data_IF_361911924095
#
_entry.id   IF_361911924095
#
_cell.length_a   1.000
_cell.length_b   1.000
_cell.length_c   1.000
_cell.angle_alpha   90.00
_cell.angle_beta   90.00
_cell.angle_gamma   90.00
#
_symmetry.space_group_name_H-M   'P 1'
#
loop_
_entity.id
_entity.type
_entity.pdbx_description
1 polymer ?
#
# COMPACT_ATOMS: atom_id res chain seq x y z
N UNK A 1 -12.20 14.89 -17.52
CA UNK A 1 -11.98 16.24 -18.36
C UNK A 1 -12.82 17.50 -17.26
N UNK A 2 -13.33 17.44 -16.12
CA UNK A 2 -13.35 18.20 -15.25
C UNK A 2 -12.44 18.31 -14.85
N UNK A 3 -11.64 17.45 -13.93
CA UNK A 3 -10.40 17.87 -13.06
C UNK A 3 -8.98 18.32 -13.83
N UNK A 4 -9.23 17.95 -15.20
CA UNK A 4 -8.52 18.17 -16.23
C UNK A 4 -9.07 18.81 -17.62
N UNK A 5 -9.34 19.85 -17.56
CA UNK A 5 -10.19 20.72 -18.52
C UNK A 5 -9.01 20.81 -19.58
N UNK A 6 -9.60 20.79 -20.71
CA UNK A 6 -8.98 21.26 -22.01
C UNK A 6 -8.68 22.65 -21.96
N UNK A 7 -7.36 23.25 -21.68
CA UNK A 7 -8.09 24.71 -21.81
C UNK A 7 -8.30 25.57 -23.37
N UNK A 8 -9.35 26.93 -23.05
CA UNK A 8 -9.88 27.52 -23.52
C UNK A 8 -8.44 27.96 -24.72
N UNK A 9 -9.05 28.23 -26.03
CA UNK A 9 -7.97 28.38 -26.98
C UNK A 9 -7.06 26.94 -27.46
N UNK A 10 -7.07 25.84 -26.86
CA UNK A 10 -5.88 25.09 -26.82
C UNK A 10 -6.66 23.79 -28.09
N UNK A 11 -6.18 23.08 -29.46
CA UNK A 11 -6.91 22.98 -30.22
C UNK A 11 -7.13 20.95 -29.73
N UNK A 12 -7.90 20.64 -29.25
CA UNK A 12 -8.78 19.24 -28.96
C UNK A 12 -7.79 18.50 -29.38
N UNK A 13 -8.04 18.88 -30.77
CA UNK A 13 -7.30 17.52 -31.79
C UNK A 13 -5.61 16.99 -31.29
N UNK A 14 -5.16 18.01 -30.58
CA UNK A 14 -3.84 17.48 -30.21
C UNK A 14 -3.72 16.86 -29.38
N UNK A 15 -4.36 16.35 -28.26
CA UNK A 15 -4.72 16.21 -26.98
C UNK A 15 -3.92 14.70 -27.41
N UNK A 16 -3.94 13.57 -28.15
CA UNK A 16 -3.43 12.32 -28.71
C UNK A 16 -2.16 12.68 -28.67
N UNK A 17 -2.09 13.34 -29.24
CA UNK A 17 -0.19 13.60 -29.76
C UNK A 17 0.49 13.98 -28.37
N UNK A 18 0.23 15.02 -27.92
CA UNK A 18 0.70 15.41 -26.52
C UNK A 18 0.87 14.51 -25.64
N UNK A 19 -0.05 13.36 -25.36
CA UNK A 19 -0.02 12.39 -24.55
C UNK A 19 1.02 11.31 -24.62
N UNK A 20 1.02 11.00 -26.36
CA UNK A 20 2.20 10.02 -26.99
C UNK A 20 3.63 10.75 -26.90
N UNK A 21 3.33 12.16 -27.14
CA UNK A 21 4.49 12.92 -27.02
C UNK A 21 5.24 13.08 -25.33
N UNK A 22 4.67 12.82 -24.27
CA UNK A 22 4.90 12.74 -22.94
C UNK A 22 5.49 11.65 -22.86
N UNK A 23 4.82 10.41 -23.57
CA UNK A 23 4.97 8.69 -23.20
C UNK A 23 6.74 8.35 -23.64
N UNK A 24 6.58 9.05 -25.14
CA UNK A 24 7.52 9.05 -25.97
C UNK A 24 9.02 9.97 -25.55
N UNK A 25 8.84 10.82 -24.57
CA UNK A 25 9.91 11.01 -23.62
C UNK A 25 10.49 10.76 -22.77
N UNK A 26 9.65 10.04 -22.43
CA UNK A 26 10.00 8.74 -21.03
C UNK A 26 10.31 7.04 -21.49
N UNK A 27 10.95 7.28 -23.10
CA UNK A 27 11.44 6.11 -23.80
C UNK A 27 10.09 5.52 -24.34
N UNK A 28 8.82 5.44 -23.89
CA UNK A 28 7.63 4.95 -24.40
C UNK A 28 7.34 5.17 -25.94
N UNK A 29 7.66 4.39 -26.88
CA UNK A 29 7.47 4.50 -28.23
C UNK A 29 6.29 3.37 -28.81
N UNK A 30 5.61 3.00 -28.22
CA UNK A 30 4.40 1.92 -28.68
C UNK A 30 3.21 2.72 -28.70
N UNK A 31 2.36 1.89 -29.61
CA UNK A 31 0.98 2.97 -29.83
C UNK A 31 0.32 2.17 -28.74
N UNK A 32 0.02 3.57 -28.82
CA UNK A 32 -1.50 4.11 -27.58
C UNK A 32 -2.62 3.28 -28.09
N UNK A 33 -3.30 2.20 -27.40
CA UNK A 33 -4.61 1.49 -27.77
C UNK A 33 -5.34 2.44 -27.32
N UNK A 34 -6.02 2.87 -26.50
CA UNK A 34 -7.09 3.59 -26.40
C UNK A 34 -7.08 4.75 -25.29
N UNK A 35 -7.78 5.86 -25.72
CA UNK A 35 -7.82 6.91 -24.67
C UNK A 35 -9.14 7.20 -25.14
N UNK A 36 -9.74 7.42 -23.49
CA UNK A 36 -11.14 7.54 -23.05
C UNK A 36 -11.35 9.12 -22.50
N UNK A 37 -11.94 9.87 -23.04
CA UNK A 37 -11.86 10.95 -22.06
C UNK A 37 -13.48 11.44 -21.03
N UNK A 38 -13.26 11.01 -19.90
CA UNK A 38 -14.94 11.16 -19.09
C UNK A 38 -14.85 12.66 -19.14
N UNK A 39 -16.39 13.09 -18.39
CA UNK A 39 -17.04 13.86 -18.00
C UNK A 39 -18.28 14.74 -18.29
N UNK A 40 -18.81 15.31 -17.82
CA UNK A 40 -20.13 15.60 -18.17
C UNK A 40 -19.87 16.54 -19.79
N UNK A 41 -21.00 16.36 -20.41
CA UNK A 41 -20.69 16.50 -22.12
C UNK A 41 -22.05 17.36 -22.25
N UNK A 42 -22.92 17.68 -21.54
CA UNK A 42 -24.18 18.24 -22.15
C UNK A 42 -23.34 19.62 -22.13
N UNK A 43 -22.66 20.40 -21.79
CA UNK A 43 -21.96 21.82 -22.24
C UNK A 43 -20.38 21.72 -22.94
N UNK A 44 -20.28 20.69 -23.28
CA UNK A 44 -18.66 20.67 -24.09
C UNK A 44 -19.19 21.08 -24.97
N UNK A 45 -18.36 22.19 -26.01
CA UNK A 45 -18.63 22.46 -27.47
C UNK A 45 -18.72 20.99 -28.38
N UNK A 46 -19.14 21.44 -29.38
CA UNK A 46 -18.85 20.45 -30.48
C UNK A 46 -17.76 20.70 -31.09
N UNK A 47 -17.16 21.31 -31.03
CA UNK A 47 -15.49 21.68 -32.11
C UNK A 47 -14.39 20.72 -30.83
N UNK A 48 -14.81 21.05 -29.52
CA UNK A 48 -13.97 19.83 -28.68
C UNK A 48 -14.31 18.59 -29.07
N UNK A 49 -15.32 17.83 -29.31
CA UNK A 49 -16.11 16.34 -29.39
C UNK A 49 -15.10 16.34 -30.66
N UNK A 50 -15.27 16.90 -31.53
CA UNK A 50 -14.92 16.64 -33.22
C UNK A 50 -13.43 16.85 -32.78
N UNK A 51 -12.80 17.27 -32.24
CA UNK A 51 -11.44 17.59 -32.26
C UNK A 51 -10.82 16.15 -31.36
N UNK A 52 -11.33 15.65 -30.75
CA UNK A 52 -11.16 14.93 -29.72
C UNK A 52 -11.40 13.19 -30.53
N UNK A 53 -12.75 13.24 -30.96
CA UNK A 53 -12.85 12.05 -32.28
C UNK A 53 -11.86 12.05 -33.37
N UNK A 54 -11.43 13.17 -34.01
CA UNK A 54 -10.93 13.09 -35.12
C UNK A 54 -9.04 12.46 -34.89
N UNK A 55 -8.65 12.59 -33.69
CA UNK A 55 -7.40 12.01 -33.26
C UNK A 55 -7.65 10.87 -32.37
N UNK A 56 -8.72 10.10 -32.40
CA UNK A 56 -8.76 8.98 -31.85
C UNK A 56 -9.12 9.09 -30.28
N UNK A 57 -9.71 9.96 -29.82
CA UNK A 57 -9.87 9.85 -28.53
C UNK A 57 -11.63 9.66 -28.37
N UNK A 58 -12.11 8.73 -27.25
CA UNK A 58 -13.51 8.32 -27.33
C UNK A 58 -13.83 9.32 -26.20
N UNK A 59 -15.59 10.21 -26.10
CA UNK A 59 -15.40 10.26 -25.37
C UNK A 59 -16.53 9.74 -24.34
N UNK A 60 -16.89 9.78 -23.04
CA UNK A 60 -17.80 9.35 -22.60
C UNK A 60 -18.34 10.49 -21.56
N UNK A 61 -19.74 10.22 -21.79
CA UNK A 61 -20.75 11.54 -20.73
C UNK A 61 -21.07 10.63 -19.81
N UNK A 62 -20.71 11.24 -18.69
CA UNK A 62 -21.09 10.93 -16.92
C UNK A 62 -21.30 12.02 -16.09
N UNK A 63 -22.41 11.95 -15.57
CA UNK A 63 -22.66 12.94 -14.25
C UNK A 63 -21.24 13.41 -12.84
N UNK A 64 -21.15 14.09 -13.59
CA UNK A 64 -19.72 14.45 -12.59
C UNK A 64 -19.83 14.17 -11.29
N UNK A 65 -21.00 13.96 -10.22
CA UNK A 65 -20.73 12.86 -9.20
C UNK A 65 -20.64 11.59 -9.61
N UNK A 66 -20.47 11.02 -10.31
CA UNK A 66 -20.49 9.95 -10.81
C UNK A 66 -19.27 9.52 -11.64
N UNK A 67 -18.47 10.22 -12.15
CA UNK A 67 -16.93 9.96 -12.81
C UNK A 67 -15.82 8.92 -12.02
N UNK A 68 -15.98 9.52 -10.56
CA UNK A 68 -15.28 8.13 -9.71
C UNK A 68 -15.55 6.63 -9.96
N UNK A 69 -16.86 6.29 -9.53
CA UNK A 69 -17.21 5.38 -9.83
C UNK A 69 -17.09 4.76 -11.58
N UNK A 70 -17.47 5.33 -12.27
CA UNK A 70 -17.35 4.96 -13.60
C UNK A 70 -16.18 4.81 -14.54
N UNK A 71 -14.86 5.59 -13.62
CA UNK A 71 -13.97 5.52 -14.62
C UNK A 71 -12.49 4.75 -13.70
N UNK A 72 -13.45 4.12 -12.54
CA UNK A 72 -12.54 2.98 -11.74
C UNK A 72 -13.53 2.06 -11.93
N UNK A 73 -14.71 1.84 -12.46
CA UNK A 73 -14.93 0.42 -13.30
C UNK A 73 -14.23 0.17 -14.41
N UNK A 74 -14.54 1.16 -15.17
CA UNK A 74 -13.88 1.07 -16.98
C UNK A 74 -12.51 0.86 -16.38
N UNK A 75 -11.91 1.27 -15.66
CA UNK A 75 -10.17 0.83 -15.90
C UNK A 75 -9.90 -0.47 -14.67
N UNK A 76 -11.08 -1.21 -13.85
CA UNK A 76 -10.71 -2.64 -13.26
C UNK A 76 -11.49 -3.97 -14.58
N UNK A 77 -12.46 -3.48 -15.24
CA UNK A 77 -12.72 -3.78 -16.76
C UNK A 77 -11.70 -3.81 -17.39
N UNK A 78 -10.57 -2.94 -18.07
CA UNK A 78 -9.30 -2.62 -18.69
C UNK A 78 -8.36 -3.65 -18.26
N UNK A 79 -8.45 -3.99 -17.01
CA UNK A 79 -7.22 -4.85 -16.51
C UNK A 79 -7.66 -5.90 -16.39
N UNK A 80 -9.07 -6.65 -16.67
CA UNK A 80 -9.61 -7.72 -16.73
C UNK A 80 -9.00 -8.44 -18.03
N UNK A 81 -9.42 -7.15 -18.98
CA UNK A 81 -9.01 -7.95 -20.83
C UNK A 81 -8.10 -7.32 -21.22
N UNK A 82 -6.90 -6.99 -20.54
CA UNK A 82 -5.24 -6.64 -20.53
C UNK A 82 -4.60 -7.01 -19.45
N UNK A 83 -4.03 -8.46 -19.53
CA UNK A 83 -3.17 -8.83 -18.56
C UNK A 83 -1.54 -8.00 -18.58
N UNK A 84 -1.37 -7.93 -17.28
CA UNK A 84 0.68 -7.66 -17.77
C UNK A 84 1.13 -8.26 -18.26
N UNK A 85 2.61 -7.36 -18.94
CA UNK A 85 2.66 -6.79 -18.81
C UNK A 85 1.91 -5.42 -19.60
N UNK A 86 1.16 -4.59 -19.23
CA UNK A 86 0.82 -3.31 -19.94
C UNK A 86 0.79 -2.10 -18.90
N UNK A 87 0.49 -1.24 -19.89
CA UNK A 87 0.84 0.54 -19.26
C UNK A 87 -0.64 1.37 -19.56
N UNK A 88 -0.71 1.88 -18.28
CA UNK A 88 -1.92 2.86 -18.04
C UNK A 88 -1.82 3.91 -17.69
N UNK A 89 -2.27 5.21 -18.32
CA UNK A 89 -2.14 6.44 -17.76
C UNK A 89 -3.42 6.74 -17.12
N UNK A 90 -3.43 7.39 -16.19
CA UNK A 90 -4.46 7.95 -15.32
C UNK A 90 -4.48 9.65 -15.32
N UNK A 91 -5.76 10.23 -16.32
CA UNK A 91 -5.81 12.10 -15.75
C UNK A 91 -6.87 12.41 -15.07
N UNK A 92 -6.48 12.80 -13.58
CA UNK A 92 -7.34 13.20 -12.81
C UNK A 92 -6.96 13.14 -11.56
N UNK A 93 -7.20 14.26 -10.70
CA UNK A 93 -7.07 14.70 -9.10
C UNK A 93 -7.69 13.61 -8.22
N UNK A 94 -8.49 12.90 -8.77
CA UNK A 94 -9.37 11.95 -7.70
C UNK A 94 -8.70 10.82 -7.42
N UNK A 95 -7.10 10.70 -7.97
CA UNK A 95 -6.72 9.68 -7.91
C UNK A 95 -5.26 9.62 -7.06
N UNK A 96 -5.13 10.24 -6.32
CA UNK A 96 -4.77 10.86 -5.61
C UNK A 96 -5.32 10.89 -4.13
N UNK A 97 -5.84 10.31 -3.79
CA UNK A 97 -6.78 10.11 -2.41
C UNK A 97 -8.34 8.96 -2.63
N UNK A 98 -8.62 8.51 -1.22
CA UNK A 98 -10.06 8.30 -1.18
C UNK A 98 -10.52 7.06 -1.24
N UNK A 99 -11.32 6.72 -2.28
CA UNK A 99 -11.42 5.13 -1.72
C UNK A 99 -10.82 4.52 -3.54
N UNK A 100 -10.73 5.07 -4.73
CA UNK A 100 -10.23 5.11 -5.66
C UNK A 100 -8.62 4.90 -5.45
N UNK A 101 -8.07 5.88 -5.09
CA UNK A 101 -6.56 5.00 -4.97
C UNK A 101 -6.22 4.02 -4.29
N UNK A 102 -7.36 3.77 -2.93
CA UNK A 102 -6.88 3.11 -1.62
C UNK A 102 -7.25 1.32 -2.83
N UNK A 103 -8.11 1.56 -3.35
CA UNK A 103 -8.71 0.51 -4.36
C UNK A 103 -7.66 -0.44 -5.14
N UNK A 104 -7.24 0.68 -5.64
CA UNK A 104 -6.05 0.45 -6.77
C UNK A 104 -5.00 0.90 -6.65
N UNK A 105 -4.32 0.63 -5.24
CA UNK A 105 -2.75 0.55 -4.62
C UNK A 105 -2.97 -1.17 -4.39
N UNK A 106 -4.56 -2.11 -3.91
CA UNK A 106 -4.77 -3.15 -3.84
C UNK A 106 -4.44 -4.01 -4.88
N UNK A 107 -5.02 -3.54 -6.01
CA UNK A 107 -5.11 -4.36 -7.48
C UNK A 107 -3.65 -4.59 -8.29
N UNK A 108 -2.78 -3.40 -7.68
CA UNK A 108 -1.63 -3.26 -7.93
C UNK A 108 -0.58 -4.10 -7.30
N UNK A 109 -0.84 -4.36 -5.93
CA UNK A 109 -0.18 -5.58 -5.66
C UNK A 109 -0.37 -6.48 -6.00
N UNK A 110 -1.41 -6.83 -6.56
CA UNK A 110 -1.29 -8.37 -7.15
C UNK A 110 -0.93 -8.22 -9.04
N UNK A 111 -1.11 -7.50 -9.39
CA UNK A 111 -1.15 -7.13 -10.55
C UNK A 111 -0.20 -5.93 -11.32
N UNK A 112 0.79 -5.95 -11.51
CA UNK A 112 1.88 -5.04 -11.63
C UNK A 112 1.88 -4.19 -12.75
N UNK A 113 1.14 -3.21 -13.11
CA UNK A 113 0.75 -2.63 -14.05
C UNK A 113 1.92 -0.97 -14.38
N UNK A 114 2.51 -0.81 -15.42
CA UNK A 114 3.31 0.37 -15.73
C UNK A 114 2.38 1.52 -15.44
N UNK A 115 2.09 2.38 -14.43
CA UNK A 115 0.88 3.19 -13.79
C UNK A 115 1.87 4.62 -14.15
N UNK A 116 1.13 5.63 -15.20
CA UNK A 116 1.34 6.64 -14.88
C UNK A 116 0.13 8.11 -14.28
N UNK A 117 0.43 9.43 -13.92
CA UNK A 117 -0.58 9.89 -13.35
C UNK A 117 -0.73 11.37 -14.33
N UNK A 118 -1.52 11.92 -14.73
CA UNK A 118 -1.67 13.59 -14.80
C UNK A 118 -2.46 14.10 -13.99
N UNK A 119 -2.40 15.44 -13.56
CA UNK A 119 -3.13 16.08 -12.58
C UNK A 119 -2.77 17.58 -12.58
N UNK A 120 -4.06 18.39 -12.12
CA UNK A 120 -4.24 19.71 -12.35
C UNK A 120 -3.18 20.50 -12.05
N UNK A 121 -3.09 19.66 -9.70
CA UNK A 121 -2.14 20.28 -9.08
C UNK A 121 -0.91 19.59 -8.81
N UNK A 122 0.23 20.28 -8.18
CA UNK A 122 0.68 19.90 -7.32
C UNK A 122 0.02 19.39 -5.80
N UNK A 123 -0.09 18.16 -5.69
CA UNK A 123 0.34 17.45 -4.02
C UNK A 123 1.72 17.55 -3.50
N UNK A 124 1.70 17.42 -2.22
CA UNK A 124 2.83 17.22 -1.64
C UNK A 124 2.76 16.09 -0.51
N UNK A 125 1.42 15.15 -0.28
CA UNK A 125 1.71 14.28 0.48
C UNK A 125 1.80 13.28 -0.75
N UNK A 126 2.20 11.83 0.12
CA UNK A 126 3.44 10.40 -0.19
C UNK A 126 2.03 10.00 -0.60
N UNK A 127 1.39 9.23 -1.94
CA UNK A 127 0.52 8.75 -2.65
C UNK A 127 1.09 7.15 -1.83
N UNK A 128 -0.06 6.68 -2.00
CA UNK A 128 0.07 4.79 -1.35
C UNK A 128 0.47 4.39 -3.21
N UNK A 129 -0.07 5.12 -4.38
CA UNK A 129 0.13 4.54 -5.43
C UNK A 129 1.96 4.70 -6.12
N UNK A 130 2.10 4.62 -6.41
CA UNK A 130 3.52 4.40 -6.80
C UNK A 130 3.49 4.42 -8.61
N UNK A 131 4.43 5.42 -8.78
CA UNK A 131 3.68 5.69 -10.53
C UNK A 131 5.47 5.41 -10.90
N UNK A 132 5.60 5.72 -12.44
CA UNK A 132 6.71 5.43 -12.98
C UNK A 132 6.63 6.79 -13.25
N UNK A 133 5.73 7.76 -13.57
CA UNK A 133 5.94 9.18 -13.87
C UNK A 133 4.31 9.57 -13.55
N UNK A 134 4.71 11.25 -13.24
CA UNK A 134 3.41 12.11 -13.32
C UNK A 134 3.68 12.99 -13.77
N UNK A 135 2.72 13.76 -14.18
CA UNK A 135 3.24 14.95 -15.11
C UNK A 135 1.83 16.08 -14.47
N UNK A 136 2.11 17.36 -14.82
CA UNK A 136 1.24 18.38 -14.65
C UNK A 136 0.36 18.33 -15.62
N UNK A 137 -1.05 18.73 -15.58
CA UNK A 137 -1.91 18.58 -16.86
C UNK A 137 -1.44 19.49 -17.91
N UNK A 138 -1.06 21.15 -17.42
CA UNK A 138 -0.60 22.00 -17.93
C UNK A 138 0.37 22.03 -19.46
N UNK A 139 1.50 21.33 -18.27
CA UNK A 139 2.92 20.78 -19.06
C UNK A 139 2.47 20.20 -20.60
N UNK A 140 1.86 18.61 -19.99
CA UNK A 140 2.13 18.27 -21.49
C UNK A 140 1.01 18.57 -22.59
N UNK A 141 0.19 19.95 -22.46
CA UNK A 141 -0.26 20.51 -23.43
C UNK A 141 0.71 21.78 -23.78
N UNK A 142 1.33 22.36 -22.91
CA UNK A 142 2.61 23.37 -23.27
C UNK A 142 3.71 22.73 -24.45
N UNK A 143 4.47 21.62 -24.06
CA UNK A 143 5.42 20.88 -24.70
C UNK A 143 4.72 20.72 -26.00
N UNK A 144 3.72 20.09 -25.99
CA UNK A 144 2.51 20.25 -27.35
C UNK A 144 3.02 21.21 -28.70
N UNK A 145 2.82 22.67 -28.11
CA UNK A 145 2.80 23.40 -28.85
C UNK A 145 4.23 24.10 -29.62
N UNK A 146 4.98 23.37 -28.94
CA UNK A 146 6.32 23.87 -29.42
C UNK A 146 7.21 22.90 -30.42
N UNK A 147 6.83 21.46 -30.31
CA UNK A 147 7.88 20.63 -30.98
C UNK A 147 6.68 20.27 -32.05
N UNK A 148 5.93 21.27 -33.12
CA UNK A 148 5.40 20.72 -34.82
C UNK A 148 4.63 19.02 -34.70
N UNK A 149 3.93 18.51 -33.67
CA UNK A 149 3.64 17.47 -33.99
C UNK A 149 2.34 17.13 -34.62
N UNK A 150 2.70 16.47 -36.05
CA UNK A 150 2.19 15.88 -36.38
C UNK A 150 0.18 15.32 -36.17
N UNK A 151 -0.18 15.66 -36.58
CA UNK A 151 -2.34 15.17 -36.49
C UNK A 151 -2.00 13.60 -37.17
N UNK A 152 -1.43 12.59 -36.56
CA UNK A 152 -2.06 11.27 -37.13
C UNK A 152 -3.52 11.01 -36.94
N UNK A 153 -4.27 10.36 -37.75
CA UNK A 153 -5.50 10.33 -37.82
C UNK A 153 -5.14 8.90 -37.10
N UNK A 154 -6.52 8.16 -36.46
CA UNK A 154 -6.35 7.03 -35.82
C UNK A 154 -7.92 6.26 -36.54
N UNK A 155 -7.45 5.08 -36.89
CA UNK A 155 -8.30 4.47 -37.73
C UNK A 155 -9.06 3.67 -36.74
N UNK A 156 -8.96 3.62 -35.63
CA UNK A 156 -10.24 2.83 -34.57
C UNK A 156 -11.55 3.72 -34.56
N UNK A 157 -12.22 2.32 -33.90
CA UNK A 157 -13.56 3.33 -34.28
C UNK A 157 -13.85 4.12 -33.26
N UNK A 158 -13.80 5.28 -32.97
CA UNK A 158 -14.45 6.28 -31.88
C UNK A 158 -15.91 6.37 -31.97
N UNK A 159 -15.67 6.72 -30.33
CA UNK A 159 -17.27 6.78 -29.84
C UNK A 159 -17.62 7.66 -28.82
N UNK A 160 -18.31 8.82 -29.17
CA UNK A 160 -19.60 9.61 -28.20
C UNK A 160 -20.04 8.57 -27.53
N UNK A 161 -20.11 8.12 -25.97
CA UNK A 161 -20.51 7.05 -25.30
C UNK A 161 -21.77 8.04 -24.29
N UNK A 162 -23.04 7.93 -23.74
CA UNK A 162 -23.07 8.35 -22.57
C UNK A 162 -23.74 6.90 -21.84
N UNK A 163 -23.18 6.82 -20.82
CA UNK A 163 -23.12 5.97 -19.77
C UNK A 163 -24.16 5.61 -19.09
N UNK A 164 -25.11 6.98 -18.66
CA UNK A 164 -26.24 6.58 -18.33
C UNK A 164 -27.24 6.09 -19.10
N UNK A 165 -27.22 6.05 -20.23
CA UNK A 165 -28.45 5.38 -21.31
C UNK A 165 -27.60 4.08 -22.02
N UNK A 166 -26.61 4.15 -21.71
CA UNK A 166 -26.14 2.73 -23.43
C UNK A 166 -26.01 2.79 -24.59
N UNK A 167 -25.90 4.29 -24.78
CA UNK A 167 -25.76 5.01 -26.44
C UNK A 167 -24.73 5.45 -26.49
N UNK A 168 -24.31 5.19 -27.78
CA UNK A 168 -23.19 4.88 -27.99
C UNK A 168 -23.55 6.01 -29.68
N UNK A 169 -22.80 6.91 -30.30
CA UNK A 169 -22.85 7.37 -31.47
C UNK A 169 -21.56 7.85 -31.94
N UNK A 170 -21.13 8.20 -33.58
CA UNK A 170 -19.68 8.77 -34.11
C UNK A 170 -20.17 10.80 -34.24
N UNK A 171 -21.19 10.71 -34.41
CA UNK A 171 -21.65 12.27 -34.47
C UNK A 171 -22.06 13.43 -33.33
N UNK A 172 -20.92 14.23 -32.98
CA UNK A 172 -21.35 15.21 -31.81
C UNK A 172 -23.03 15.97 -32.04
N UNK A 173 -23.41 15.80 -33.15
CA UNK A 173 -24.93 16.90 -33.59
C UNK A 173 -25.75 15.44 -32.68
N UNK A 174 -25.69 14.43 -32.87
CA UNK A 174 -26.42 13.40 -32.48
C UNK A 174 -26.60 13.76 -31.17
N UNK A 175 -24.92 13.37 -30.61
CA UNK A 175 -24.82 12.98 -29.23
C UNK A 175 -25.17 14.22 -28.76
N UNK A 176 -25.42 15.47 -29.15
CA UNK A 176 -25.70 16.41 -28.52
C UNK A 176 -27.24 17.10 -28.19
N UNK A 177 -27.95 16.26 -29.54
CA UNK A 177 -29.66 15.69 -29.22
C UNK A 177 -29.84 14.60 -28.54
N UNK A 178 -29.11 13.90 -28.09
CA UNK A 178 -29.56 12.64 -27.41
C UNK A 178 -29.32 13.45 -25.95
N UNK A 179 -28.16 14.27 -25.43
CA UNK A 179 -27.97 14.34 -24.42
C UNK A 179 -29.24 15.49 -23.90
N UNK A 180 -29.57 16.40 -24.70
CA UNK A 180 -30.69 17.23 -24.68
C UNK A 180 -32.31 17.46 -24.54
N UNK A 181 -32.00 15.44 -24.60
CA UNK A 181 -33.65 14.93 -25.03
C UNK A 181 -34.07 14.16 -23.50
N UNK A 182 -35.74 14.68 -23.59
CA UNK A 182 -36.10 14.23 -22.72
C UNK A 182 -36.47 12.51 -21.95
N UNK A 183 -35.89 11.84 -22.85
CA UNK A 183 -35.20 10.46 -22.35
C UNK A 183 -33.90 10.58 -21.62
N UNK A 184 -33.00 10.97 -22.05
CA UNK A 184 -32.06 11.26 -21.52
C UNK A 184 -31.57 11.49 -19.83
N UNK A 185 -32.72 13.61 -19.57
CA UNK A 185 -33.07 13.94 -18.30
C UNK A 185 -33.63 12.62 -17.69
N UNK A 186 -35.15 12.03 -18.30
CA UNK A 186 -35.42 11.27 -17.33
C UNK A 186 -34.65 9.79 -17.03
N UNK A 187 -33.78 9.42 -17.69
CA UNK A 187 -32.96 8.80 -17.43
C UNK A 187 -31.94 8.31 -16.40
N UNK A 188 -31.72 9.94 -16.32
CA UNK A 188 -30.78 10.32 -15.43
C UNK A 188 -31.22 10.44 -14.04
N UNK A 189 -32.60 11.23 -13.71
CA UNK A 189 -33.32 10.96 -12.80
C UNK A 189 -33.80 9.92 -12.31
N UNK A 190 -34.08 8.69 -12.84
CA UNK A 190 -35.15 7.86 -12.43
C UNK A 190 -33.98 6.73 -12.23
N UNK A 191 -32.59 6.69 -12.63
CA UNK A 191 -31.46 6.02 -12.45
C UNK A 191 -30.27 6.93 -11.93
N UNK A 192 -30.22 7.16 -10.76
CA UNK A 192 -29.18 7.92 -10.45
C UNK A 192 -27.75 6.94 -10.86
N UNK A 193 -27.27 7.87 -11.00
CA UNK A 193 -25.90 6.88 -11.14
C UNK A 193 -25.09 6.54 -9.43
N UNK A 194 -24.18 5.40 -9.39
CA UNK A 194 -23.43 5.28 -8.17
C UNK A 194 -22.29 5.92 -7.94
N UNK A 195 -22.66 6.68 -6.67
CA UNK A 195 -21.20 7.35 -6.90
C UNK A 195 -20.18 6.87 -6.20
N UNK A 196 -20.92 6.17 -5.36
CA UNK A 196 -19.59 5.23 -4.19
C UNK A 196 -19.47 4.64 -5.26
N UNK A 197 -17.63 4.08 -4.80
CA UNK A 197 -16.72 3.37 -5.53
C UNK A 197 -17.33 1.81 -4.90
N UNK A 198 -17.51 0.91 -6.25
CA UNK A 198 -17.27 -0.68 -5.67
C UNK A 198 -15.99 -0.88 -5.90
N UNK A 199 -15.27 -1.12 -4.35
CA UNK A 199 -13.86 -1.65 -4.14
C UNK A 199 -14.39 -3.19 -4.35
N UNK A 200 -13.38 -3.79 -5.38
CA UNK A 200 -13.44 -4.88 -6.00
C UNK A 200 -12.53 -5.64 -5.09
N UNK A 201 -11.31 -5.43 -4.33
CA UNK A 201 -10.80 -5.61 -3.49
C UNK A 201 -11.09 -6.10 -2.17
N UNK A 202 -12.44 -5.71 -1.67
CA UNK A 202 -12.86 -5.52 -0.37
C UNK A 202 -13.34 -7.39 0.27
N UNK A 203 -13.98 -7.96 -1.04
CA UNK A 203 -14.64 -9.21 -1.16
C UNK A 203 -13.64 -10.14 -1.63
N UNK A 204 -12.12 -10.08 -1.95
CA UNK A 204 -10.94 -10.59 -1.99
C UNK A 204 -10.81 -11.36 -0.40
N UNK A 205 -10.85 -13.05 -1.19
CA UNK A 205 -10.22 -13.97 -0.49
C UNK A 205 -9.15 -13.99 0.55
N UNK A 206 -9.32 -14.54 1.49
CA UNK A 206 -7.28 -14.54 2.55
C UNK A 206 -6.99 -15.84 2.42
N UNK A 207 -5.51 -15.91 2.40
CA UNK A 207 -5.06 -17.52 2.67
C UNK A 207 -5.21 -18.32 1.19
N UNK A 208 -4.65 -17.51 0.10
CA UNK A 208 -4.20 -17.85 -0.94
C UNK A 208 -3.32 -18.69 -1.68
N UNK A 209 -3.14 -20.18 -2.01
CA UNK A 209 -1.87 -20.97 -2.36
C UNK A 209 -0.90 -19.95 -3.02
N UNK A 210 0.01 -20.87 -2.44
CA UNK A 210 1.62 -20.17 -3.32
C UNK A 210 1.44 -20.71 -4.70
N UNK A 211 1.76 -19.20 -5.51
CA UNK A 211 2.08 -18.89 -7.14
C UNK A 211 3.09 -19.59 -7.12
N UNK A 212 3.31 -20.02 -8.43
CA UNK A 212 4.82 -20.74 -8.44
C UNK A 212 6.09 -20.32 -7.93
N UNK A 213 6.28 -18.64 -8.83
CA UNK A 213 6.58 -17.25 -8.02
C UNK A 213 7.38 -17.10 -6.61
N UNK A 214 6.14 -17.67 -6.05
CA UNK A 214 6.96 -17.50 -4.51
C UNK A 214 6.90 -18.81 -3.42
N UNK A 215 6.63 -19.90 -3.63
CA UNK A 215 6.14 -21.03 -3.34
C UNK A 215 7.65 -21.41 -2.73
N UNK A 216 8.87 -21.44 -3.74
CA UNK A 216 10.25 -21.49 -3.03
C UNK A 216 11.39 -20.31 -2.71
N UNK A 217 10.80 -19.02 -2.82
CA UNK A 217 10.76 -17.89 -2.25
C UNK A 217 11.35 -18.22 -1.12
N UNK A 218 12.72 -17.29 -0.55
CA UNK A 218 12.73 -16.97 0.83
C UNK A 218 11.69 -16.47 1.79
N UNK A 219 11.28 -16.73 2.76
CA UNK A 219 10.32 -16.54 3.80
C UNK A 219 11.17 -15.13 4.87
N UNK A 220 10.71 -13.97 5.15
CA UNK A 220 11.66 -12.60 6.05
C UNK A 220 10.32 -12.82 6.65
N UNK A 221 11.06 -12.75 8.38
CA UNK A 221 9.73 -12.73 8.91
C UNK A 221 9.84 -11.45 9.95
N UNK A 222 9.46 -10.70 10.21
CA UNK A 222 9.98 -9.71 11.63
C UNK A 222 8.48 -10.06 12.57
N UNK A 223 8.59 -9.89 13.64
CA UNK A 223 8.14 -10.06 14.74
C UNK A 223 8.26 -9.04 15.79
N UNK A 224 7.00 -8.37 16.36
CA UNK A 224 7.30 -7.61 17.69
C UNK A 224 6.27 -8.46 18.60
N UNK A 225 7.11 -8.83 19.47
CA UNK A 225 7.07 -9.13 20.85
C UNK A 225 5.94 -8.62 22.16
N UNK A 226 6.03 -6.97 21.89
CA UNK A 226 5.16 -6.41 22.33
C UNK A 226 4.09 -6.46 22.42
N UNK A 227 3.70 -6.62 20.73
CA UNK A 227 2.41 -6.31 20.30
C UNK A 227 1.50 -8.04 20.30
N UNK A 228 2.45 -9.23 19.86
CA UNK A 228 2.17 -10.30 19.81
C UNK A 228 3.43 -11.17 21.02
N UNK A 229 3.01 -11.13 21.63
CA UNK A 229 4.19 -12.09 23.17
C UNK A 229 3.65 -13.05 23.34
N UNK A 230 4.62 -14.09 23.60
CA UNK A 230 4.49 -15.61 23.66
C UNK A 230 3.52 -15.97 24.80
N UNK A 231 2.34 -16.47 24.51
CA UNK A 231 1.49 -16.61 25.76
C UNK A 231 2.46 -17.57 26.90
N UNK A 232 1.11 -17.41 28.12
CA UNK A 232 2.07 -18.18 29.42
C UNK A 232 2.02 -19.58 29.54
N UNK A 233 2.88 -19.99 29.83
CA UNK A 233 3.02 -21.76 29.49
C UNK A 233 3.43 -22.58 28.16
N UNK A 234 3.03 -21.68 27.13
CA UNK A 234 3.76 -21.71 25.67
C UNK A 234 4.89 -21.75 25.28
N UNK A 235 5.46 -22.93 24.66
CA UNK A 235 7.04 -23.09 24.48
C UNK A 235 7.20 -22.73 23.58
N UNK A 236 8.77 -21.76 23.73
CA UNK A 236 9.37 -20.96 22.50
C UNK A 236 9.66 -21.89 21.79
N UNK A 237 10.16 -22.79 21.77
CA UNK A 237 11.16 -23.67 20.84
C UNK A 237 10.01 -24.31 19.56
N UNK A 238 7.97 -23.69 19.67
CA UNK A 238 7.14 -24.40 18.69
C UNK A 238 7.01 -23.15 18.24
N UNK A 239 7.41 -21.76 18.37
CA UNK A 239 6.87 -20.70 16.99
C UNK A 239 7.52 -21.18 15.86
N UNK A 240 9.18 -21.22 16.04
CA UNK A 240 9.05 -21.42 13.94
C UNK A 240 8.70 -22.54 13.87
N UNK A 241 8.71 -23.77 14.20
CA UNK A 241 7.78 -24.97 13.41
C UNK A 241 6.46 -25.08 12.95
N UNK A 242 5.96 -23.96 14.29
CA UNK A 242 4.53 -23.15 14.10
C UNK A 242 4.30 -22.30 12.75
N UNK A 243 5.20 -21.32 12.86
CA UNK A 243 4.86 -20.66 11.35
C UNK A 243 5.67 -21.45 9.80
N UNK A 244 6.41 -22.06 10.10
CA UNK A 244 6.81 -23.07 8.91
C UNK A 244 5.87 -24.28 8.44
N UNK A 245 4.86 -24.69 9.50
CA UNK A 245 3.89 -25.53 8.82
C UNK A 245 2.63 -24.73 8.46
N UNK A 246 2.40 -23.67 9.07
CA UNK A 246 0.86 -22.52 8.72
C UNK A 246 1.54 -21.89 6.98
N UNK A 247 3.12 -21.95 6.96
CA UNK A 247 3.40 -21.75 5.52
C UNK A 247 3.38 -22.69 4.49
N UNK A 248 3.63 -24.43 4.76
CA UNK A 248 3.60 -25.31 4.02
C UNK A 248 2.32 -25.71 4.05
N UNK A 249 1.59 -25.52 4.51
CA UNK A 249 -0.26 -25.83 4.46
C UNK A 249 -0.73 -24.81 3.52
N UNK A 250 -0.09 -23.56 3.07
CA UNK A 250 -0.52 -22.87 1.90
C UNK A 250 0.34 -22.83 0.49
N UNK A 251 1.23 -24.15 0.71
CA UNK A 251 2.18 -24.33 -0.37
C UNK A 251 3.38 -23.89 -0.34
N UNK A 252 3.37 -22.66 0.52
CA UNK A 252 5.02 -21.62 0.91
C UNK A 252 6.31 -23.26 1.46
N UNK A 253 7.22 -23.00 1.30
CA UNK A 253 8.33 -24.55 1.19
C UNK A 253 9.79 -23.39 1.34
N UNK A 254 9.80 -22.31 1.07
CA UNK A 254 10.93 -21.64 0.63
C UNK A 254 11.79 -21.07 2.03
N UNK A 255 13.39 -21.22 2.24
CA UNK A 255 13.82 -20.98 3.21
C UNK A 255 13.29 -19.70 4.50
N UNK A 256 13.07 -19.97 5.77
CA UNK A 256 12.69 -19.25 6.57
C UNK A 256 13.44 -18.27 7.17
N UNK A 257 13.13 -16.85 7.61
CA UNK A 257 14.33 -16.65 8.51
C UNK A 257 13.39 -15.20 9.30
N UNK A 258 13.62 -15.58 10.64
CA UNK A 258 12.60 -15.32 11.79
C UNK A 258 13.45 -14.24 12.43
N UNK A 259 13.48 -12.76 12.89
CA UNK A 259 13.62 -11.83 13.66
C UNK A 259 12.60 -11.46 14.80
N UNK A 260 12.65 -11.37 16.21
CA UNK A 260 11.90 -11.11 17.04
C UNK A 260 12.34 -9.81 17.62
N UNK A 261 11.74 -9.02 17.69
CA UNK A 261 11.73 -7.54 18.58
C UNK A 261 11.03 -7.70 19.56
N UNK A 262 11.95 -6.68 20.87
CA UNK A 262 11.60 -6.74 22.12
C UNK A 262 12.76 -6.48 23.00
N UNK A 263 11.93 -6.12 24.20
CA UNK A 263 12.83 -6.05 25.29
C UNK A 263 13.15 -7.25 25.90
N UNK A 264 14.44 -7.81 25.64
CA UNK A 264 15.10 -8.97 25.79
C UNK A 264 15.74 -9.09 27.47
N UNK A 265 15.66 -7.48 27.94
CA UNK A 265 15.83 -7.54 29.78
C UNK A 265 14.78 -8.12 30.38
N UNK A 266 13.28 -7.91 29.94
CA UNK A 266 12.65 -8.14 30.47
C UNK A 266 12.13 -9.04 29.82
N UNK A 267 12.87 -9.88 28.83
CA UNK A 267 11.98 -11.32 28.68
C UNK A 267 12.78 -12.62 29.36
N UNK A 268 11.93 -13.72 29.72
CA UNK A 268 12.32 -14.58 30.68
C UNK A 268 13.41 -15.63 29.71
N UNK A 269 14.91 -15.66 30.70
CA UNK A 269 16.06 -16.57 29.51
C UNK A 269 15.00 -17.79 28.82
N UNK A 270 14.56 -18.74 29.47
CA UNK A 270 14.27 -19.77 28.61
C UNK A 270 13.28 -19.55 27.73
N UNK A 271 12.17 -18.25 27.33
CA UNK A 271 11.87 -18.08 26.06
C UNK A 271 13.00 -17.64 24.91
N UNK A 272 13.69 -16.93 25.71
CA UNK A 272 15.16 -16.31 24.96
C UNK A 272 15.75 -17.49 23.98
N UNK A 273 15.90 -18.53 25.15
CA UNK A 273 16.76 -19.77 24.73
C UNK A 273 16.27 -20.64 23.71
N UNK A 274 14.98 -21.26 24.07
CA UNK A 274 14.06 -21.36 23.57
C UNK A 274 14.01 -21.06 22.11
N UNK A 275 13.56 -19.57 22.05
CA UNK A 275 13.16 -18.81 20.63
C UNK A 275 14.80 -18.98 19.25
N UNK A 276 15.92 -18.60 20.57
CA UNK A 276 17.29 -18.74 19.77
C UNK A 276 17.60 -20.24 19.56
N UNK A 277 17.43 -21.02 20.33
CA UNK A 277 17.80 -23.00 19.58
C UNK A 277 16.95 -23.32 18.56
N UNK A 278 15.78 -22.64 18.22
CA UNK A 278 15.21 -23.20 17.34
C UNK A 278 15.52 -22.32 15.86
N UNK A 279 16.56 -21.41 16.29
CA UNK A 279 16.80 -20.19 15.18
C UNK A 279 15.94 -19.26 14.65
N UNK A 280 15.46 -18.89 15.55
CA UNK A 280 14.77 -17.09 15.64
C UNK A 280 15.87 -16.41 15.93
N UNK A 281 16.25 -15.05 15.10
CA UNK A 281 16.99 -14.12 15.53
C UNK A 281 16.30 -13.10 16.68
N UNK A 282 17.07 -12.69 17.33
CA UNK A 282 16.88 -11.65 18.76
C UNK A 282 17.09 -10.26 18.59
N UNK A 283 16.62 -9.48 18.56
CA UNK A 283 16.46 -8.72 18.53
C UNK A 283 15.92 -7.19 19.45
N UNK A 284 17.13 -6.89 20.54
CA UNK A 284 16.57 -6.38 21.49
C UNK A 284 16.35 -4.12 21.48
N UNK A 285 15.00 -4.17 21.77
CA UNK A 285 14.53 -2.72 21.89
C UNK A 285 13.81 -2.51 22.72
N UNK A 286 13.18 -1.32 22.73
CA UNK A 286 12.21 -0.82 23.77
C UNK A 286 11.50 0.00 22.99
N UNK A 287 10.07 -0.37 23.65
CA UNK A 287 8.58 0.02 23.17
C UNK A 287 8.91 1.26 22.57
N UNK A 288 9.56 2.77 22.61
CA UNK A 288 9.06 3.65 21.97
C UNK A 288 9.97 3.26 21.31
N UNK A 289 10.89 2.73 20.61
CA UNK A 289 11.66 2.78 19.39
C UNK A 289 11.62 1.33 18.51
N UNK A 290 11.03 0.21 18.90
CA UNK A 290 10.62 -0.75 18.54
C UNK A 290 10.49 -0.84 16.97
N UNK A 291 8.81 -0.18 17.05
CA UNK A 291 8.50 0.36 15.60
C UNK A 291 9.21 1.05 14.82
N UNK A 292 9.57 2.11 14.57
CA UNK A 292 11.13 2.62 13.89
C UNK A 292 11.84 2.09 13.39
N UNK A 293 13.10 0.98 14.59
CA UNK A 293 13.40 -0.25 14.14
C UNK A 293 13.48 -1.83 13.37
N UNK A 294 12.10 -1.98 13.63
CA UNK A 294 11.65 -3.02 12.86
C UNK A 294 11.18 -2.58 11.37
N UNK A 295 11.02 -1.26 11.38
CA UNK A 295 10.60 -0.24 10.15
C UNK A 295 11.95 -0.13 9.04
N UNK A 296 12.99 0.08 9.57
CA UNK A 296 14.01 0.63 8.85
C UNK A 296 14.67 -1.09 8.48
N UNK A 297 14.41 -2.03 9.72
CA UNK A 297 15.10 -2.95 8.50
C UNK A 297 14.08 -4.02 8.01
N UNK A 298 13.10 -3.55 8.13
CA UNK A 298 11.69 -4.03 6.77
C UNK A 298 12.29 -2.93 5.47
N UNK A 299 12.74 -1.99 5.49
CA UNK A 299 12.77 -0.93 4.23
C UNK A 299 13.80 -1.02 3.81
N UNK A 300 14.79 -1.09 4.43
CA UNK A 300 16.41 -1.14 4.51
C UNK A 300 16.84 -2.17 4.36
N UNK A 301 16.69 -3.79 4.95
CA UNK A 301 17.20 -5.01 5.27
C UNK A 301 17.68 -6.09 4.13
N UNK A 302 17.39 -6.97 4.24
CA UNK A 302 18.14 -8.18 3.18
C UNK A 302 17.13 -7.96 2.38
N UNK A 303 15.72 -7.80 2.70
CA UNK A 303 14.51 -7.73 1.57
C UNK A 303 14.63 -6.84 -0.12
N UNK A 304 15.93 -5.60 0.77
CA UNK A 304 15.76 -4.45 0.08
C UNK A 304 16.25 -4.49 -1.98
N UNK A 305 16.91 -5.93 -2.12
CA UNK A 305 17.97 -5.87 -3.16
C UNK A 305 17.71 -7.35 -4.23
N UNK A 306 16.67 -8.17 -3.24
CA UNK A 306 16.42 -9.39 -3.76
C UNK A 306 15.31 -9.98 -4.84
N UNK A 307 15.31 -10.62 -5.02
CA UNK A 307 14.34 -11.63 -5.95
C UNK A 307 12.74 -11.48 -5.01
N UNK A 308 11.87 -12.20 -6.39
CA UNK A 308 10.63 -12.37 -5.11
C UNK A 308 10.92 -12.97 -4.35
N UNK A 309 10.11 -12.27 -3.20
CA UNK A 309 10.54 -12.37 -1.72
C UNK A 309 8.78 -13.12 -0.93
N UNK A 310 8.78 -13.79 -0.46
CA UNK A 310 7.70 -13.69 1.07
C UNK A 310 8.08 -12.86 2.63
N UNK A 311 7.36 -12.11 2.60
CA UNK A 311 7.33 -11.01 3.69
C UNK A 311 6.33 -11.29 4.94
N UNK A 312 6.70 -11.49 5.86
CA UNK A 312 5.92 -11.59 6.95
C UNK A 312 5.57 -10.56 8.24
N UNK A 313 5.10 -9.88 8.38
CA UNK A 313 5.17 -8.71 9.56
C UNK A 313 3.95 -9.44 10.50
N UNK A 314 4.82 -9.57 12.24
CA UNK A 314 3.58 -10.34 13.00
C UNK A 314 3.78 -9.03 14.10
N UNK A 315 2.64 -8.07 14.40
CA UNK A 315 2.41 -6.73 14.94
C UNK A 315 0.65 -7.18 15.47
N UNK A 316 0.38 -5.67 16.16
CA UNK A 316 -0.95 -5.04 16.37
C UNK A 316 -1.69 -4.30 15.00
N UNK A 317 -2.86 -3.83 15.13
CA UNK A 317 -3.00 -3.70 14.16
C UNK A 317 -2.71 -2.06 13.81
N UNK A 318 -2.28 -1.46 14.93
CA UNK A 318 -1.89 0.46 15.47
C UNK A 318 -0.57 -0.01 14.43
N UNK A 319 0.47 -0.78 14.29
CA UNK A 319 1.73 -0.93 14.32
C UNK A 319 1.69 -1.12 12.92
N UNK A 320 0.73 -1.92 12.59
CA UNK A 320 0.59 -2.34 10.87
C UNK A 320 0.10 -1.50 9.72
N UNK A 321 -0.79 -0.41 10.79
CA UNK A 321 -1.62 1.03 10.28
C UNK A 321 -0.36 1.65 9.98
N UNK A 322 0.93 2.17 10.64
CA UNK A 322 1.31 3.07 10.80
C UNK A 322 2.53 2.80 9.66
N UNK A 323 2.95 1.70 9.34
CA UNK A 323 3.38 0.97 8.15
C UNK A 323 3.04 1.34 6.63
N UNK A 324 1.91 0.77 6.74
CA UNK A 324 1.25 0.68 5.40
C UNK A 324 1.74 1.18 4.54
N UNK A 325 1.42 2.80 4.06
CA UNK A 325 2.20 3.72 2.91
C UNK A 325 3.33 2.92 2.37
N UNK A 326 4.52 3.05 3.40
CA UNK A 326 5.35 3.01 2.71
C UNK A 326 6.16 1.00 2.44
N UNK A 327 5.01 0.28 2.91
CA UNK A 327 5.21 -0.84 2.84
C UNK A 327 4.73 -1.25 1.37
N UNK A 328 3.46 -0.89 1.31
CA UNK A 328 2.54 -0.96 0.22
C UNK A 328 3.24 -0.48 -1.00
N UNK A 329 4.07 0.58 -0.72
CA UNK A 329 4.93 1.13 -2.45
C UNK A 329 6.06 -0.07 -2.03
N UNK A 330 6.62 -0.48 -1.23
CA UNK A 330 7.98 -1.18 -1.40
C UNK A 330 7.64 -2.53 -1.75
N UNK A 331 6.60 -3.34 -1.72
CA UNK A 331 5.80 -4.25 -2.09
C UNK A 331 5.43 -4.28 -3.80
N UNK A 332 5.43 -3.23 -3.91
CA UNK A 332 4.32 -2.99 -5.09
C UNK A 332 6.04 -2.55 -6.26
N UNK A 333 6.65 -1.98 -5.45
CA UNK A 333 8.33 -1.75 -6.54
C UNK A 333 8.86 -3.18 -6.56
N UNK A 334 8.99 -4.07 -5.38
CA UNK A 334 9.84 -4.76 -5.57
C UNK A 334 9.47 -6.10 -5.75
N UNK A 335 7.58 -6.50 -6.13
CA UNK A 335 7.49 -7.90 -6.60
C UNK A 335 7.62 -8.62 -5.41
N UNK A 336 7.20 -8.04 -4.17
CA UNK A 336 7.61 -9.19 -3.20
C UNK A 336 5.71 -9.97 -2.93
N UNK A 337 5.61 -10.90 -2.09
CA UNK A 337 4.44 -11.51 -1.37
C UNK A 337 4.32 -10.89 -0.23
N UNK A 338 2.80 -10.76 0.78
CA UNK A 338 3.13 -10.38 1.60
C UNK A 338 2.09 -11.25 2.80
N UNK A 339 2.57 -11.30 4.36
CA UNK A 339 1.87 -11.90 4.73
C UNK A 339 1.90 -11.13 6.33
N UNK A 340 0.12 -11.42 6.94
CA UNK A 340 0.15 -10.34 8.03
C UNK A 340 -0.30 -11.19 9.17
N UNK A 341 0.20 -11.39 10.50
CA UNK A 341 -0.13 -12.00 11.44
C UNK A 341 -0.53 -10.89 12.68
N UNK A 342 -1.39 -11.30 13.42
CA UNK A 342 -2.26 -9.97 14.46
C UNK A 342 -2.68 -10.67 15.74
N UNK A 343 -2.56 -10.25 16.92
CA UNK A 343 -2.95 -10.07 18.08
C UNK A 343 -4.33 -10.06 18.01
N UNK A 344 -5.43 -9.17 17.27
CA UNK A 344 -6.32 -9.33 16.95
C UNK A 344 -7.08 -8.39 15.71
N UNK A 345 -8.08 -8.71 14.96
CA UNK A 345 -8.46 -8.41 13.54
C UNK A 345 -8.58 -7.25 13.51
N UNK A 346 -8.10 -6.45 12.64
CA UNK A 346 -8.17 -4.67 12.81
C UNK A 346 -9.64 -4.93 11.81
N UNK A 347 -10.49 -3.79 13.09
CA UNK A 347 -11.84 -3.35 12.42
C UNK A 347 -11.86 -2.71 10.94
N UNK A 348 -11.18 -2.31 10.93
CA UNK A 348 -10.72 -1.65 9.53
C UNK A 348 -9.78 -2.59 8.29
N UNK A 349 -10.10 -2.88 6.87
CA UNK A 349 -9.25 -3.32 5.75
C UNK A 349 -8.19 -2.19 5.59
N UNK A 350 -7.06 -2.71 5.61
CA UNK A 350 -5.52 -2.08 5.13
C UNK A 350 -5.60 -2.21 3.58
N UNK A 351 -4.89 -1.03 3.65
CA UNK A 351 -4.69 -0.67 1.94
C UNK A 351 -3.69 -1.89 1.73
N UNK A 352 -2.78 -2.48 2.28
CA UNK A 352 -1.79 -3.79 2.36
C UNK A 352 -2.48 -4.96 2.13
N UNK A 353 -2.71 -5.66 1.02
CA UNK A 353 -3.54 -6.56 0.52
C UNK A 353 -2.44 -8.13 0.55
N UNK A 354 -2.57 -8.16 1.75
CA UNK A 354 -1.31 -9.80 2.01
C UNK A 354 -2.40 -10.98 1.07
N UNK A 355 -1.31 -12.13 0.72
CA UNK A 355 -1.69 -13.32 0.27
C UNK A 355 -2.59 -14.14 1.53
N UNK A 356 -1.79 -13.93 2.87
CA UNK A 356 -2.25 -14.93 3.95
C UNK A 356 -2.43 -14.23 5.11
N UNK A 357 -3.02 -14.48 5.91
CA UNK A 357 -3.26 -13.45 7.21
C UNK A 357 -3.84 -14.68 8.41
N UNK A 358 -3.12 -14.74 9.16
CA UNK A 358 -3.52 -15.24 10.62
C UNK A 358 -3.26 -14.20 12.32
N UNK A 359 -4.53 -15.20 12.99
CA UNK A 359 -4.84 -14.79 14.16
C UNK A 359 -3.15 -15.22 14.99
N UNK A 360 -2.42 -14.32 15.88
CA UNK A 360 -1.29 -14.60 16.65
C UNK A 360 -1.67 -16.14 17.42
N UNK A 361 -2.70 -16.22 18.11
CA UNK A 361 -3.13 -16.98 19.26
C UNK A 361 -2.92 -18.52 18.25
N UNK A 362 -3.79 -18.38 16.54
CA UNK A 362 -3.89 -19.38 16.32
C UNK A 362 -3.08 -20.12 15.38
N UNK A 363 -1.61 -19.42 15.17
CA UNK A 363 -0.38 -19.84 14.45
C UNK A 363 0.35 -20.77 16.19
N UNK A 364 0.06 -20.46 17.31
CA UNK A 364 0.59 -21.38 18.45
C UNK A 364 -0.29 -22.35 18.70
N UNK A 365 -1.71 -22.57 18.38
CA UNK A 365 -2.85 -23.60 18.83
C UNK A 365 -2.57 -24.61 17.60
N UNK A 366 -1.53 -24.56 16.32
CA UNK A 366 -1.57 -25.49 14.95
C UNK A 366 -0.71 -26.77 16.04
N UNK A 367 0.05 -26.40 16.98
CA UNK A 367 1.06 -27.61 17.22
C UNK A 367 0.70 -28.51 18.44
N UNK A 368 -0.22 -27.73 19.79
CA UNK A 368 -1.05 -28.97 20.27
C UNK A 368 -1.28 -30.26 19.76
N UNK A 369 -1.98 -30.20 19.00
CA UNK A 369 -1.98 -31.43 18.04
C UNK A 369 -0.56 -32.11 17.83
N UNK A 370 0.32 -31.99 17.58
CA UNK A 370 1.33 -32.53 17.44
C UNK A 370 2.02 -33.26 18.64
N UNK A 371 1.85 -32.51 19.61
CA UNK A 371 2.38 -32.54 21.21
C UNK A 371 2.96 -34.27 21.43
N UNK A 372 2.06 -35.18 20.35
CA UNK A 372 2.37 -36.70 20.33
C UNK A 372 3.26 -37.00 19.64
N UNK A 373 3.76 -36.37 18.73
CA UNK A 373 4.76 -36.81 17.55
C UNK A 373 6.07 -36.75 17.98
N UNK A 374 6.44 -35.38 18.65
CA UNK A 374 7.98 -34.97 18.93
C UNK A 374 8.29 -35.86 20.27
N UNK A 375 7.79 -36.33 21.00
CA UNK A 375 7.95 -36.47 22.47
C UNK A 375 9.18 -38.14 21.74
N UNK A 376 8.67 -38.61 20.93
CA UNK A 376 9.87 -39.67 20.33
C UNK A 376 11.25 -39.13 19.54
N UNK A 377 11.34 -38.01 19.30
CA UNK A 377 12.66 -37.69 18.55
C UNK A 377 13.31 -36.98 19.61
N UNK A 378 12.88 -36.72 20.95
CA UNK A 378 13.83 -35.73 22.06
C UNK A 378 14.81 -36.80 22.90
N UNK A 379 15.66 -37.74 22.07
CA UNK A 379 16.37 -39.01 22.17
C UNK A 379 18.03 -39.15 21.99
N UNK A 380 17.84 -38.40 20.90
CA UNK A 380 18.94 -38.03 19.79
C UNK A 380 19.50 -36.81 19.21
N UNK A 381 19.63 -35.90 19.41
CA UNK A 381 20.11 -34.41 18.85
C UNK A 381 20.29 -33.55 20.15
N UNK A 382 21.73 -34.16 20.78
CA UNK A 382 22.44 -33.51 21.69
C UNK A 382 24.06 -33.44 20.98
N UNK A 383 24.27 -32.99 19.98
CA UNK A 383 25.11 -33.19 19.15
C UNK A 383 25.16 -31.45 18.92
N UNK A 384 26.51 -30.75 19.87
CA UNK A 384 26.39 -29.12 19.21
C UNK A 384 26.32 -28.74 17.44
N UNK A 385 25.26 -28.36 17.23
CA UNK A 385 25.55 -27.53 16.30
C UNK A 385 25.23 -26.21 16.78
N UNK A 386 26.59 -24.90 16.51
CA UNK A 386 25.87 -23.70 16.89
C UNK A 386 24.64 -23.18 16.06
N UNK A 387 23.89 -22.50 17.16
CA UNK A 387 22.82 -21.82 16.80
C UNK A 387 23.03 -20.99 15.58
N UNK A 388 22.34 -20.95 14.56
CA UNK A 388 22.41 -19.92 13.41
C UNK A 388 21.46 -18.33 13.82
N UNK A 389 21.18 -18.53 14.89
CA UNK A 389 20.30 -18.01 15.82
C UNK A 389 20.92 -16.27 15.32
N UNK A 390 20.86 -15.46 15.08
CA UNK A 390 21.56 -13.59 15.10
C UNK A 390 20.60 -12.96 16.76
N UNK A 391 22.09 -12.41 17.10
CA UNK A 391 21.68 -11.49 18.37
C UNK A 391 22.21 -10.05 17.74
N UNK A 392 20.62 -9.05 18.27
CA UNK A 392 21.33 -7.76 17.97
C UNK A 392 20.98 -6.92 18.84
N UNK A 393 21.51 -6.24 19.09
CA UNK A 393 21.28 -4.67 19.95
C UNK A 393 20.96 -3.23 19.11
N UNK A 394 19.13 -3.39 18.98
CA UNK A 394 18.78 -2.07 17.85
C UNK A 394 18.90 -0.93 18.36
N UNK A 395 19.26 -1.27 19.70
CA UNK A 395 19.66 0.83 20.65
C UNK A 395 21.17 1.23 20.73
N UNK A 396 22.10 0.73 20.19
CA UNK A 396 23.23 0.53 20.76
C UNK A 396 23.59 0.50 18.69
N UNK A 397 23.12 -0.17 18.14
CA UNK A 397 24.32 -0.17 16.86
C UNK A 397 23.06 -0.54 16.07
N UNK A 398 23.29 0.21 14.98
CA UNK A 398 22.07 0.63 13.48
C UNK A 398 22.74 -0.28 12.34
N UNK A 399 23.65 -1.70 12.28
CA UNK A 399 24.33 -1.84 11.29
C UNK A 399 23.26 -3.30 11.10
N UNK A 400 23.83 -3.98 9.60
CA UNK A 400 23.02 -4.81 8.92
C UNK A 400 23.25 -6.33 9.04
N UNK A 401 24.27 -6.68 9.99
CA UNK A 401 24.79 -7.93 10.60
C UNK A 401 24.52 -8.06 12.41
N UNK A 402 24.52 -9.28 12.50
CA UNK A 402 24.31 -10.03 13.91
C UNK A 402 25.63 -9.04 14.96
N UNK A 403 24.93 -8.18 15.85
CA UNK A 403 25.74 -7.53 16.83
C UNK A 403 26.85 -8.61 17.75
N UNK A 404 26.43 -9.82 17.80
CA UNK A 404 26.31 -10.56 19.18
C UNK A 404 26.65 -11.91 18.64
N UNK A 405 27.25 -13.56 19.13
CA UNK A 405 27.45 -14.38 18.11
C UNK A 405 26.84 -15.26 19.18
N UNK A 406 26.46 -14.83 20.44
CA UNK A 406 25.73 -15.79 21.73
C UNK A 406 24.70 -14.57 22.50
N UNK A 407 23.89 -15.32 22.55
CA UNK A 407 23.24 -14.63 23.89
C UNK A 407 23.63 -14.27 25.14
N UNK A 408 24.25 -15.10 25.44
CA UNK A 408 25.16 -14.28 26.67
C UNK A 408 26.39 -13.15 26.38
N UNK A 409 26.84 -12.81 25.19
CA UNK A 409 27.77 -11.83 24.42
C UNK A 409 26.49 -10.75 24.32
N UNK A 410 25.26 -10.96 24.71
CA UNK A 410 24.02 -9.73 24.12
C UNK A 410 24.51 -9.56 25.63
N UNK A 411 23.69 -10.58 26.60
CA UNK A 411 23.78 -10.21 28.23
C UNK A 411 24.44 -9.20 28.84
N UNK A 412 25.46 -9.88 28.13
CA UNK A 412 27.08 -9.08 28.73
C UNK A 412 26.76 -7.25 28.71
N UNK A 413 26.51 -7.17 27.26
CA UNK A 413 26.36 -6.05 26.68
C UNK A 413 25.31 -4.89 27.24
N UNK A 414 24.38 -5.79 27.04
CA UNK A 414 22.83 -5.11 27.90
C UNK A 414 23.47 -4.49 29.34
N UNK A 415 24.02 -5.55 30.06
CA UNK A 415 24.45 -5.19 31.70
C UNK A 415 25.42 -3.96 31.50
N UNK A 416 25.71 -3.35 30.45
CA UNK A 416 27.15 -2.50 30.62
C UNK A 416 26.39 -1.23 30.42
N UNK A 417 27.17 -0.49 31.52
CA UNK A 417 27.21 1.27 31.57
C UNK A 417 26.70 1.99 30.45
N UNK A 418 27.81 1.38 29.32
CA UNK A 418 27.24 2.44 28.34
C UNK A 418 26.28 1.72 27.19
N UNK A 419 25.52 0.53 27.46
CA UNK A 419 23.88 0.38 27.47
C UNK A 419 22.86 1.15 28.32
N UNK A 420 22.98 1.17 29.46
CA UNK A 420 22.25 1.60 30.14
C UNK A 420 22.10 3.11 30.03
N UNK A 421 23.66 3.87 29.91
CA UNK A 421 23.31 5.48 29.60
C UNK A 421 22.66 5.26 28.09
N UNK A 422 23.09 4.82 26.67
CA UNK A 422 21.87 4.88 25.47
C UNK A 422 20.53 4.73 25.80
N UNK A 423 20.21 3.50 26.59
CA UNK A 423 18.67 3.50 26.99
C UNK A 423 18.11 4.72 27.22
N UNK A 424 18.58 4.89 28.47
CA UNK A 424 18.44 5.99 29.48
C UNK A 424 18.02 7.74 28.37
N UNK A 425 19.10 7.80 27.85
CA UNK A 425 19.16 8.73 27.04
C UNK A 425 18.14 9.29 25.63
N UNK A 426 17.62 7.62 25.67
CA UNK A 426 16.51 7.31 24.11
C UNK A 426 15.16 7.40 24.99
N UNK A 427 15.06 7.18 26.08
CA UNK A 427 13.99 7.12 27.05
C UNK A 427 13.92 8.68 27.35
N UNK A 428 14.34 9.28 27.82
CA UNK A 428 14.19 10.91 28.19
C UNK A 428 14.33 11.59 26.91
N UNK A 429 14.74 11.16 25.91
CA UNK A 429 14.08 12.14 24.65
C UNK A 429 12.42 11.68 24.42
N UNK A 430 12.30 10.19 24.50
CA UNK A 430 10.69 10.03 24.28
C UNK A 430 9.83 10.93 25.37
N UNK A 431 10.01 10.90 26.57
CA UNK A 431 9.50 11.82 27.56
C UNK A 431 9.60 13.49 27.12
N UNK A 432 10.35 13.21 26.44
CA UNK A 432 10.49 14.99 27.07
C UNK A 432 10.13 15.24 25.16
N UNK A 433 9.72 14.31 24.48
CA UNK A 433 8.77 14.84 23.29
C UNK A 433 7.48 14.68 23.16
N UNK A 434 6.80 13.66 24.31
CA UNK A 434 5.38 13.16 24.32
C UNK A 434 5.30 14.63 25.79
N UNK A 435 6.08 14.84 26.87
CA UNK A 435 5.60 16.26 27.72
C UNK A 435 5.18 17.27 26.24
N UNK A 436 6.14 18.04 25.77
CA UNK A 436 6.66 18.82 24.67
C UNK A 436 4.98 18.93 23.67
N UNK A 437 4.81 17.61 23.18
CA UNK A 437 3.44 17.61 22.23
C UNK A 437 2.12 18.02 23.19
N UNK A 438 2.42 17.18 24.51
CA UNK A 438 1.37 17.34 25.25
C UNK A 438 1.24 19.04 25.67
N UNK A 439 1.96 20.16 26.31
CA UNK A 439 1.80 21.42 25.91
C UNK A 439 1.41 22.10 25.05
N UNK A 440 1.92 21.31 23.89
CA UNK A 440 1.67 22.13 22.23
C UNK A 440 0.19 21.95 22.45
N UNK A 441 -0.77 20.67 22.17
CA UNK A 441 -2.11 20.51 22.35
C UNK A 441 -2.62 21.21 23.22
N UNK A 442 -2.34 21.25 24.51
CA UNK A 442 -2.96 21.99 25.61
C UNK A 442 -2.90 23.42 25.55
N UNK A 443 -1.88 24.03 24.92
CA UNK A 443 -2.18 25.66 24.15
C UNK A 443 -2.71 25.89 23.03
N UNK A 444 -2.79 24.95 22.24
CA UNK A 444 -3.81 24.82 20.97
C UNK A 444 -5.79 25.05 21.29
N UNK A 445 -5.76 24.20 22.29
CA UNK A 445 -7.15 24.00 23.25
C UNK A 445 -7.48 25.07 23.65
N UNK A 446 -6.59 25.56 24.95
CA UNK A 446 -6.79 27.14 25.21
C UNK A 446 -6.70 28.02 24.43
N UNK A 447 -6.00 28.08 23.07
CA UNK A 447 -6.03 29.42 21.95
C UNK A 447 -7.88 28.92 21.68
N UNK A 448 -8.29 28.24 21.52
CA UNK A 448 -9.46 27.97 20.82
C UNK A 448 -10.81 28.65 21.55
N UNK A 449 -10.44 27.38 23.17
CA UNK A 449 -11.71 27.87 23.50
C UNK A 449 -11.27 28.93 24.61
N UNK A 450 -10.95 29.86 24.85
CA UNK A 450 -10.24 31.20 25.75
C UNK A 450 -11.68 32.00 25.42
N UNK A 451 -11.65 32.12 24.22
CA UNK A 451 -12.56 33.42 23.65
C UNK A 451 -14.23 33.01 23.78
N UNK A 452 -14.76 31.66 23.88
CA UNK A 452 -15.88 31.00 24.81
C UNK A 452 -15.61 31.13 26.22
N UNK A 453 -14.87 30.74 27.02
CA UNK A 453 -14.97 30.77 28.38
C UNK A 453 -14.91 32.35 28.74
N UNK A 454 -14.14 33.63 28.00
CA UNK A 454 -14.32 34.98 28.44
C UNK A 454 -15.50 35.28 28.33
N UNK A 455 -16.33 35.02 27.15
CA UNK A 455 -17.68 35.07 27.19
C UNK A 455 -19.02 34.07 28.02
N UNK A 456 -18.37 32.95 28.41
CA UNK A 456 -19.09 32.34 29.25
C UNK A 456 -19.18 33.53 31.22
N UNK A 457 -17.87 33.62 30.93
CA UNK A 457 -17.69 34.40 32.42
C UNK A 457 -18.10 36.04 32.71
N UNK A 458 -18.75 36.59 31.44
CA UNK A 458 -19.20 37.68 31.71
C UNK A 458 -20.75 37.53 32.21
N UNK A 459 -21.23 35.89 31.88
CA UNK A 459 -23.03 36.09 32.11
C UNK A 459 -22.92 35.21 33.68
N UNK A 460 -21.73 35.60 34.80
CA UNK A 460 -21.85 35.28 36.12
C UNK A 460 -21.42 36.42 36.47
N UNK A 461 -21.50 37.54 36.73
CA UNK A 461 -21.29 38.73 37.04
C UNK A 461 -22.86 39.80 37.15
#
# INVERSE_FOLDING_TARGET
MKDCPIPEGYDAGRIRASLEAAFKERGYSGAVSSITAYGDQTQTPVHILQGLLSTGVSVAHIRSESTNYIMYRDIVEWRGQNPPPATMMIISDQVMGGDFSWDLARLQQRSQYNLFIARSKAHRFLSVLPTSAIWLWEKILEDSNNNGIEIISSPLAMVLCCKSCNFDCQSPKKFRKHLSSYKHARQESVCPQRTQINLVTETWGRNYAATPEYATAKILVWWNMFDCPIPEGYDAHRVRPSLEEAFKKLGYSGPVSITAYGDLNHTPEHLLRGLSSSGVGLAHTIFDVTYNRMYKDLLYGPASNSTPTNLMVIANADTLQAFSTSLVRQLQAQKHNLFLAYSSRPYKMFVMLPSAEWLWHSLLDVSEKTKYVLQKCTSESDRGGESSAMFYCKLCRDGPGPDYRSLDNLRTHLSSEEHAQKESGITAFFQLKMKNRNKSSLAQYDRKHRQQWRQASFFFI
#
